data_IF_944701717820
#
_entry.id   IF_944701717820
#
_cell.length_a   1.000
_cell.length_b   1.000
_cell.length_c   1.000
_cell.angle_alpha   90.00
_cell.angle_beta   90.00
_cell.angle_gamma   90.00
#
_symmetry.space_group_name_H-M   'P 1'
#
loop_
_entity.id
_entity.type
_entity.pdbx_description
1 polymer ?
#
# COMPACT_ATOMS: atom_id res chain seq x y z
N UNK A 1 -38.08 -2.73 -1.49
CA UNK A 1 -36.80 -1.90 -1.14
C UNK A 1 -36.85 -1.17 -0.03
N UNK A 2 -35.34 -1.88 0.43
CA UNK A 2 -35.00 -1.81 1.64
C UNK A 2 -34.36 0.36 1.89
N UNK A 3 -34.65 0.53 2.91
CA UNK A 3 -34.56 1.62 3.60
C UNK A 3 -32.95 2.02 3.33
N UNK A 4 -32.04 3.16 2.74
CA UNK A 4 -30.72 3.04 2.68
C UNK A 4 -30.32 3.72 3.88
N UNK A 5 -30.09 3.08 5.38
CA UNK A 5 -29.84 3.80 6.13
C UNK A 5 -28.52 4.51 6.11
N UNK A 6 -28.75 6.11 5.95
CA UNK A 6 -27.38 6.56 6.02
C UNK A 6 -26.87 6.99 6.80
N UNK A 7 -25.41 6.37 6.76
CA UNK A 7 -24.62 5.90 8.21
C UNK A 7 -23.93 7.48 7.92
N UNK A 8 -23.48 7.99 8.83
CA UNK A 8 -23.38 9.49 9.12
C UNK A 8 -21.58 9.66 9.87
N UNK A 9 -21.33 8.37 10.05
CA UNK A 9 -19.86 8.22 10.62
C UNK A 9 -19.12 7.04 9.99
N UNK A 10 -18.01 7.11 9.57
CA UNK A 10 -17.05 5.77 8.86
C UNK A 10 -15.56 5.78 9.99
N UNK A 11 -15.31 4.81 10.19
CA UNK A 11 -13.74 4.24 10.82
C UNK A 11 -12.83 4.78 9.38
N UNK A 12 -12.02 5.24 9.39
CA UNK A 12 -10.91 5.25 8.69
C UNK A 12 -9.47 4.92 9.05
N UNK A 13 -8.74 4.17 8.35
CA UNK A 13 -7.19 4.34 8.88
C UNK A 13 -6.54 4.99 7.99
N UNK A 14 -4.82 5.27 7.95
CA UNK A 14 -4.15 5.47 7.14
C UNK A 14 -2.66 4.97 7.64
N UNK A 15 -2.39 3.58 6.44
CA UNK A 15 -1.48 2.89 6.66
C UNK A 15 -0.24 3.78 6.67
N UNK A 16 0.89 3.71 7.80
CA UNK A 16 2.33 4.32 7.57
C UNK A 16 3.24 2.98 7.64
N UNK A 17 3.83 2.09 6.86
CA UNK A 17 4.32 0.64 7.36
C UNK A 17 5.19 1.01 6.14
N UNK A 18 6.21 0.34 6.16
CA UNK A 18 7.43 -0.25 5.61
C UNK A 18 7.47 -0.91 4.62
N UNK A 19 7.70 -0.93 2.79
CA UNK A 19 7.54 -1.92 1.90
C UNK A 19 8.58 -3.15 1.96
N UNK A 20 8.82 -4.20 1.64
CA UNK A 20 9.98 -5.40 1.43
C UNK A 20 10.67 -4.25 0.51
N UNK A 21 12.06 -4.29 0.31
CA UNK A 21 12.12 -3.97 -0.74
C UNK A 21 13.32 -4.71 -1.82
N UNK A 22 13.05 -5.89 -1.38
CA UNK A 22 13.36 -7.03 -2.17
C UNK A 22 12.55 -8.27 -2.81
N UNK A 23 10.98 -7.68 -2.10
CA UNK A 23 9.82 -8.69 -2.68
C UNK A 23 8.79 -8.43 -3.07
N UNK A 24 7.84 -7.79 -4.27
CA UNK A 24 6.69 -7.11 -4.23
C UNK A 24 5.67 -8.31 -3.35
N UNK A 25 6.05 -9.61 -3.13
CA UNK A 25 5.03 -10.97 -2.70
C UNK A 25 5.04 -10.92 -0.70
N UNK A 26 6.54 -10.11 -0.52
CA UNK A 26 7.18 -9.50 1.20
C UNK A 26 5.81 -8.45 1.53
N UNK A 27 5.79 -7.46 0.07
CA UNK A 27 4.79 -5.93 0.75
C UNK A 27 3.50 -6.57 0.59
N UNK A 28 2.94 -7.01 -0.76
CA UNK A 28 2.06 -7.90 -0.44
C UNK A 28 1.30 -8.12 0.89
N UNK A 29 2.13 -9.48 1.23
CA UNK A 29 1.83 -9.69 2.47
C UNK A 29 1.55 -9.22 3.97
N UNK A 30 2.56 -8.08 3.77
CA UNK A 30 2.35 -6.29 4.88
C UNK A 30 0.88 -5.67 4.61
N UNK A 31 0.81 -5.83 3.63
CA UNK A 31 -0.14 -5.24 3.07
C UNK A 31 -1.64 -5.57 3.19
N UNK A 32 -1.59 -7.38 3.35
CA UNK A 32 -2.84 -8.23 3.60
C UNK A 32 -3.11 -8.32 4.93
N UNK A 33 -1.76 -8.49 5.83
CA UNK A 33 -1.85 -8.15 7.27
C UNK A 33 -2.11 -6.50 8.05
N UNK A 34 -2.36 -5.60 7.38
CA UNK A 34 -2.23 -4.71 7.34
C UNK A 34 -4.20 -3.90 7.80
N UNK A 35 -4.07 -4.68 6.52
CA UNK A 35 -6.03 -4.63 6.07
C UNK A 35 -6.37 -5.71 6.88
N UNK A 36 -6.10 -7.09 7.62
CA UNK A 36 -6.65 -7.52 8.67
C UNK A 36 -6.92 -7.01 10.07
N UNK A 37 -5.50 -6.41 10.49
CA UNK A 37 -5.84 -5.33 11.54
C UNK A 37 -6.44 -4.41 11.60
N UNK A 38 -6.73 -3.69 10.75
CA UNK A 38 -7.71 -2.62 10.47
C UNK A 38 -9.22 -3.14 10.27
N UNK A 39 -9.45 -4.26 9.69
CA UNK A 39 -10.66 -4.78 9.85
C UNK A 39 -10.79 -5.37 11.39
N UNK A 40 -9.63 -5.65 12.19
CA UNK A 40 -10.76 -6.21 13.21
C UNK A 40 -10.80 -5.03 14.51
N UNK A 41 -9.94 -3.83 14.19
CA UNK A 41 -10.27 -3.00 14.47
C UNK A 41 -11.75 -1.92 13.72
N UNK A 42 -12.35 -2.68 13.10
CA UNK A 42 -13.69 -2.05 12.69
C UNK A 42 -13.42 -1.07 11.60
N UNK A 43 -11.77 -0.96 11.34
CA UNK A 43 -11.86 0.12 9.85
C UNK A 43 -13.12 -0.07 8.75
N UNK A 44 -13.49 0.66 8.14
CA UNK A 44 -13.67 0.64 6.83
C UNK A 44 -13.45 1.08 5.55
N UNK A 45 -12.17 2.18 5.65
CA UNK A 45 -11.88 2.53 4.87
C UNK A 45 -9.91 2.66 5.21
N UNK A 46 -9.27 2.10 4.62
CA UNK A 46 -7.85 2.20 4.49
C UNK A 46 -7.39 2.70 3.65
N UNK A 47 -6.25 3.78 3.89
CA UNK A 47 -5.37 4.25 2.75
C UNK A 47 -3.98 3.59 2.75
N UNK A 48 -3.04 3.25 1.64
CA UNK A 48 -1.73 2.97 1.70
C UNK A 48 -0.93 4.37 1.19
N UNK A 49 0.23 4.06 1.28
CA UNK A 49 1.06 5.25 0.66
C UNK A 49 1.57 4.80 -0.80
N UNK A 50 1.74 6.13 -1.51
CA UNK A 50 1.68 6.23 -2.64
C UNK A 50 2.62 5.06 -3.38
N UNK A 51 2.02 4.27 -4.52
CA UNK A 51 3.52 3.45 -5.41
C UNK A 51 3.65 2.49 -4.43
N UNK A 52 3.11 2.10 -3.25
CA UNK A 52 3.75 1.15 -2.67
C UNK A 52 3.97 -0.46 -2.67
N UNK A 53 3.24 -0.67 -3.86
CA UNK A 53 3.47 -2.13 -4.04
C UNK A 53 3.88 -2.26 -5.70
N UNK A 54 5.03 -2.54 -5.90
CA UNK A 54 6.05 -3.52 -4.98
C UNK A 54 6.87 -2.63 -4.09
N UNK A 55 7.36 -1.24 -3.61
CA UNK A 55 7.83 -0.64 -3.00
C UNK A 55 7.81 1.04 -3.90
N UNK A 56 8.08 1.91 -3.26
CA UNK A 56 8.04 3.43 -3.72
C UNK A 56 9.60 3.52 -4.95
N UNK A 57 9.42 3.73 -6.14
CA UNK A 57 10.50 3.49 -7.22
C UNK A 57 11.51 4.43 -6.55
N UNK A 58 12.29 4.57 -5.47
CA UNK A 58 13.44 5.41 -4.83
C UNK A 58 14.65 5.46 -5.80
N UNK A 59 14.58 4.41 -6.31
CA UNK A 59 16.56 4.08 -6.81
C UNK A 59 16.13 5.90 -7.74
N UNK A 60 14.92 5.90 -8.73
CA UNK A 60 14.74 6.94 -9.76
C UNK A 60 15.13 8.42 -9.44
N UNK A 61 14.81 8.53 -7.81
CA UNK A 61 15.86 9.99 -6.98
C UNK A 61 16.83 9.99 -6.96
N UNK A 62 17.62 8.31 -6.33
CA UNK A 62 18.88 8.55 -6.21
C UNK A 62 20.07 8.08 -7.02
N UNK A 63 19.85 7.46 -8.08
CA UNK A 63 20.50 6.99 -8.83
C UNK A 63 20.27 8.00 -10.57
N UNK A 64 21.86 7.73 -10.66
CA UNK A 64 21.43 8.74 -12.51
C UNK A 64 21.08 7.97 -13.12
N UNK A 65 20.17 8.75 -14.19
CA UNK A 65 19.23 8.20 -15.55
C UNK A 65 19.47 6.52 -16.23
N UNK A 66 21.11 7.13 -16.16
CA UNK A 66 21.76 5.83 -17.24
C UNK A 66 21.71 4.45 -16.06
N UNK A 67 21.23 4.45 -14.98
CA UNK A 67 21.45 3.24 -14.14
C UNK A 67 20.68 2.02 -13.63
N UNK A 68 19.20 3.27 -14.21
CA UNK A 68 18.10 2.97 -13.65
C UNK A 68 17.35 2.01 -14.35
N UNK A 69 17.17 1.54 -15.48
CA UNK A 69 17.02 0.54 -16.37
C UNK A 69 16.64 -0.70 -15.86
N UNK A 70 17.96 -1.71 -15.09
CA UNK A 70 17.10 -3.00 -14.67
C UNK A 70 16.40 -2.70 -13.64
N UNK A 71 16.63 -1.38 -12.61
CA UNK A 71 15.61 -1.76 -11.40
C UNK A 71 14.14 -1.58 -11.74
N UNK A 72 13.91 -0.49 -12.91
CA UNK A 72 12.45 -0.44 -13.48
C UNK A 72 12.19 -1.74 -13.82
N UNK A 73 12.76 -2.15 -14.26
CA UNK A 73 12.14 -3.78 -14.84
C UNK A 73 11.80 -4.96 -13.82
N UNK A 74 12.82 -4.73 -12.84
CA UNK A 74 12.11 -5.32 -11.35
C UNK A 74 10.64 -5.25 -11.23
N UNK A 75 9.68 -3.74 -11.52
CA UNK A 75 8.44 -3.13 -10.92
C UNK A 75 7.47 -4.31 -11.49
N UNK A 76 7.63 -4.73 -12.92
CA UNK A 76 7.27 -5.53 -13.88
C UNK A 76 6.81 -7.23 -13.49
#
# INVERSE_FOLDING_TARGET
>A
MAATTTRTRVRAAAAQIAPDLESATGTLARVLETIRDAARQGVELIVFPETFLPYYPYFSFVQPPVQQGPAHLQLM
#
